data_IF_735719359209
#
_entry.id   IF_735719359209
#
_cell.length_a   1.000
_cell.length_b   1.000
_cell.length_c   1.000
_cell.angle_alpha   90.00
_cell.angle_beta   90.00
_cell.angle_gamma   90.00
#
_symmetry.space_group_name_H-M   'P 1'
#
loop_
_entity.id
_entity.type
_entity.pdbx_description
1 polymer ?
#
# COMPACT_ATOMS: atom_id res chain seq x y z
N UNK A 1 -63.89 24.05 -59.31
CA UNK A 1 -63.09 24.25 -58.80
C UNK A 1 -62.87 23.17 -58.03
N UNK A 2 -62.23 21.54 -57.66
CA UNK A 2 -61.00 21.55 -58.69
C UNK A 2 -61.15 19.50 -58.33
N UNK A 3 -61.36 18.70 -59.37
CA UNK A 3 -61.43 17.61 -59.48
C UNK A 3 -59.91 17.00 -59.67
N UNK A 4 -58.98 16.90 -58.57
CA UNK A 4 -57.54 16.85 -58.94
C UNK A 4 -57.08 15.78 -58.05
N UNK A 5 -57.55 14.63 -57.75
CA UNK A 5 -57.03 13.92 -57.11
C UNK A 5 -57.03 12.12 -58.02
N UNK A 6 -58.00 12.08 -58.79
CA UNK A 6 -58.04 10.89 -59.75
C UNK A 6 -57.03 10.79 -60.66
N UNK A 7 -56.21 11.26 -61.15
CA UNK A 7 -54.78 11.01 -62.01
C UNK A 7 -53.71 10.97 -61.60
N UNK A 8 -53.09 10.53 -60.21
CA UNK A 8 -51.79 10.57 -59.94
C UNK A 8 -51.93 9.40 -59.78
N UNK A 9 -51.78 8.50 -60.83
CA UNK A 9 -50.78 7.09 -61.31
C UNK A 9 -49.15 7.05 -60.92
N UNK A 10 -49.07 7.16 -59.92
CA UNK A 10 -47.56 6.58 -60.04
C UNK A 10 -47.37 5.39 -60.47
N UNK A 11 -46.70 5.34 -61.87
CA UNK A 11 -46.29 4.30 -62.75
C UNK A 11 -45.62 3.26 -61.44
N UNK A 12 -46.19 2.04 -61.39
CA UNK A 12 -45.85 0.77 -60.68
C UNK A 12 -44.29 0.66 -60.50
N UNK A 13 -43.59 0.98 -61.44
CA UNK A 13 -42.07 0.93 -61.60
C UNK A 13 -41.27 1.84 -60.64
N UNK A 14 -41.89 3.39 -60.99
CA UNK A 14 -41.45 4.65 -60.01
C UNK A 14 -41.51 4.58 -58.97
N UNK A 15 -42.68 3.56 -58.28
CA UNK A 15 -43.47 3.24 -56.98
C UNK A 15 -42.20 1.91 -56.44
N UNK A 16 -41.66 1.24 -57.19
CA UNK A 16 -40.91 0.10 -56.62
C UNK A 16 -39.94 0.46 -56.49
N UNK A 17 -38.98 1.61 -57.10
CA UNK A 17 -38.02 2.42 -57.49
C UNK A 17 -37.46 2.84 -55.87
N UNK A 18 -38.25 3.66 -55.81
CA UNK A 18 -38.43 4.47 -54.28
C UNK A 18 -38.33 3.45 -53.42
N UNK A 19 -39.47 2.42 -52.99
CA UNK A 19 -39.22 1.17 -52.25
C UNK A 19 -37.51 0.62 -52.03
N UNK A 20 -37.40 0.25 -53.06
CA UNK A 20 -36.07 -0.42 -53.36
C UNK A 20 -34.96 0.23 -52.84
N UNK A 21 -35.19 1.90 -53.66
CA UNK A 21 -33.81 2.40 -52.80
C UNK A 21 -34.38 3.17 -51.21
N UNK A 22 -35.17 3.17 -51.03
CA UNK A 22 -35.32 3.31 -49.64
C UNK A 22 -34.71 1.55 -48.60
N UNK A 23 -35.16 0.85 -49.05
CA UNK A 23 -34.42 -0.40 -48.77
C UNK A 23 -32.95 -0.61 -48.64
N UNK A 24 -32.32 -0.31 -49.76
CA UNK A 24 -30.72 0.07 -49.59
C UNK A 24 -30.29 1.46 -48.97
N UNK A 25 -30.74 2.08 -48.83
CA UNK A 25 -30.80 2.93 -47.80
C UNK A 25 -30.72 3.06 -46.49
N UNK A 26 -31.80 1.91 -46.19
CA UNK A 26 -31.77 1.37 -44.74
C UNK A 26 -31.03 0.66 -44.71
N UNK A 27 -30.50 -0.68 -45.45
CA UNK A 27 -29.78 -1.52 -45.22
C UNK A 27 -28.46 -1.18 -44.96
N UNK A 28 -28.20 0.38 -45.49
CA UNK A 28 -26.99 0.73 -45.68
C UNK A 28 -26.98 1.89 -44.02
N UNK A 29 -27.67 2.28 -43.70
CA UNK A 29 -27.74 2.90 -42.41
C UNK A 29 -27.90 1.72 -41.25
N UNK A 30 -28.52 0.81 -40.88
CA UNK A 30 -28.71 -0.58 -40.53
C UNK A 30 -26.59 -1.35 -40.31
N UNK A 31 -26.36 -1.32 -41.64
CA UNK A 31 -25.17 -1.65 -41.74
C UNK A 31 -23.37 -1.03 -41.12
N UNK A 32 -24.07 0.35 -40.96
CA UNK A 32 -23.07 1.48 -40.67
C UNK A 32 -23.45 1.33 -39.34
N UNK A 33 -22.46 0.17 -38.86
CA UNK A 33 -22.53 -0.06 -37.04
C UNK A 33 -22.30 1.62 -36.28
N UNK A 34 -23.14 1.85 -35.73
CA UNK A 34 -22.20 3.42 -34.78
C UNK A 34 -21.73 2.95 -33.92
N UNK A 35 -20.83 2.81 -33.72
CA UNK A 35 -19.41 2.38 -32.77
C UNK A 35 -19.61 3.37 -31.53
N UNK A 36 -20.57 3.73 -30.85
CA UNK A 36 -20.61 4.69 -30.45
C UNK A 36 -19.62 3.86 -29.19
N UNK A 37 -18.29 4.30 -29.14
CA UNK A 37 -17.36 4.05 -28.05
C UNK A 37 -17.57 5.19 -27.32
N UNK A 38 -18.48 4.61 -25.88
CA UNK A 38 -18.90 5.09 -24.60
C UNK A 38 -17.47 4.72 -24.01
N UNK A 39 -16.69 5.98 -24.50
CA UNK A 39 -15.43 6.48 -23.19
C UNK A 39 -16.30 6.71 -21.88
N UNK A 40 -15.87 5.43 -20.33
CA UNK A 40 -16.52 6.22 -19.65
C UNK A 40 -15.41 6.55 -19.09
N UNK A 41 -15.68 8.07 -18.32
CA UNK A 41 -14.66 8.72 -17.64
C UNK A 41 -13.65 7.94 -16.12
N UNK A 42 -12.53 7.96 -15.96
CA UNK A 42 -11.68 7.10 -15.60
C UNK A 42 -12.22 7.49 -13.58
N UNK A 43 -12.77 6.32 -12.96
CA UNK A 43 -13.35 6.74 -11.83
C UNK A 43 -12.16 6.47 -10.94
N UNK A 44 -12.15 8.33 -10.26
CA UNK A 44 -11.35 9.07 -9.68
C UNK A 44 -11.84 8.89 -8.10
N UNK A 45 -12.87 8.42 -7.41
CA UNK A 45 -13.67 8.49 -6.83
C UNK A 45 -12.99 7.93 -4.85
N UNK A 46 -12.38 8.60 -3.95
CA UNK A 46 -11.52 7.94 -3.11
C UNK A 46 -12.40 7.18 -2.54
N UNK A 47 -11.88 5.37 -2.12
CA UNK A 47 -12.25 4.82 -1.61
C UNK A 47 -11.23 4.46 -0.43
N UNK A 48 -11.92 3.61 0.23
CA UNK A 48 -11.17 3.28 1.93
C UNK A 48 -10.62 4.00 2.87
N UNK A 49 -11.41 4.95 2.73
CA UNK A 49 -10.55 6.20 3.84
C UNK A 49 -10.40 5.46 4.80
N UNK A 50 -9.14 5.85 5.15
CA UNK A 50 -8.59 5.10 6.43
C UNK A 50 -7.98 6.19 7.43
N UNK A 51 -7.89 6.58 8.60
CA UNK A 51 -7.51 7.02 9.40
C UNK A 51 -6.60 5.97 10.40
N UNK A 52 -5.02 6.41 10.26
CA UNK A 52 -4.18 6.06 11.13
C UNK A 52 -3.15 7.10 11.74
N UNK A 53 -1.88 6.73 12.60
CA UNK A 53 -1.33 7.43 13.37
C UNK A 53 -1.39 8.36 14.19
N UNK A 54 -2.96 8.57 14.71
CA UNK A 54 -3.42 9.36 15.09
C UNK A 54 -3.17 9.94 16.64
N UNK A 55 -2.80 11.07 16.80
CA UNK A 55 -1.62 11.38 17.72
C UNK A 55 -2.50 13.16 18.21
N UNK A 56 -1.97 13.76 19.41
CA UNK A 56 -2.53 15.28 19.12
C UNK A 56 -2.16 15.98 18.50
N UNK A 57 -0.87 15.98 17.61
CA UNK A 57 -0.93 16.86 16.90
C UNK A 57 -0.73 16.57 15.42
N UNK A 58 -1.08 15.01 15.13
CA UNK A 58 -0.89 14.71 13.56
C UNK A 58 -1.82 13.53 13.65
N UNK A 59 -2.35 13.55 12.20
CA UNK A 59 -3.54 12.33 11.72
C UNK A 59 -2.95 11.90 10.70
N UNK A 60 -2.68 10.90 10.18
CA UNK A 60 -2.51 9.94 9.14
C UNK A 60 -3.86 9.81 7.98
N UNK A 61 -3.90 10.16 6.69
CA UNK A 61 -5.31 9.77 5.98
C UNK A 61 -4.62 9.20 4.46
N UNK A 62 -5.21 7.72 4.36
CA UNK A 62 -4.90 7.19 3.07
C UNK A 62 -6.23 6.52 3.03
N UNK A 63 -5.98 6.38 1.13
CA UNK A 63 -7.06 6.40 0.48
C UNK A 63 -6.71 5.42 -0.99
N UNK A 64 -7.50 4.81 -1.66
CA UNK A 64 -7.42 4.34 -3.14
C UNK A 64 -8.48 5.04 -4.25
N UNK A 65 -8.07 5.06 -5.34
CA UNK A 65 -9.12 5.07 -6.22
C UNK A 65 -8.62 4.31 -7.50
N UNK A 66 -9.45 3.86 -7.91
CA UNK A 66 -9.38 2.79 -8.97
C UNK A 66 -8.40 3.08 -10.36
N UNK A 67 -8.11 4.09 -10.59
CA UNK A 67 -7.35 4.45 -11.62
C UNK A 67 -6.45 5.80 -11.22
N UNK A 68 -5.04 5.74 -11.73
CA UNK A 68 -4.10 6.52 -10.94
C UNK A 68 -4.77 8.31 -10.87
N UNK A 69 -4.58 8.90 -9.93
CA UNK A 69 -5.13 10.73 -9.88
C UNK A 69 -4.50 11.55 -9.21
N UNK A 70 -4.38 12.86 -9.82
CA UNK A 70 -3.40 13.77 -8.45
C UNK A 70 -4.62 13.96 -7.46
N UNK A 71 -3.99 13.66 -6.93
CA UNK A 71 -5.21 13.67 -4.93
C UNK A 71 -4.25 14.53 -4.14
N UNK A 72 -5.19 14.90 -3.17
CA UNK A 72 -4.34 15.57 -1.97
C UNK A 72 -5.92 16.39 -1.12
N UNK A 73 -5.40 17.07 -0.11
CA UNK A 73 -6.52 16.99 0.85
C UNK A 73 -6.57 18.31 1.09
N UNK A 74 -7.63 18.85 1.08
CA UNK A 74 -8.25 20.06 1.74
C UNK A 74 -8.46 20.26 3.46
N UNK A 75 -8.12 20.79 4.06
CA UNK A 75 -8.96 20.88 5.74
C UNK A 75 -8.67 22.22 6.57
N UNK A 76 -9.41 22.06 7.42
CA UNK A 76 -9.70 23.47 8.26
C UNK A 76 -10.36 23.14 9.54
N UNK A 77 -10.53 23.82 10.86
CA UNK A 77 -10.89 23.34 11.98
C UNK A 77 -12.93 23.92 11.37
N UNK A 78 -12.55 25.20 11.07
CA UNK A 78 -14.20 25.53 10.96
C UNK A 78 -14.07 25.40 9.31
N UNK A 79 -13.46 25.72 7.92
CA UNK A 79 -13.58 25.73 6.71
C UNK A 79 -12.84 24.24 6.17
N UNK A 80 -13.10 23.51 5.67
CA UNK A 80 -12.12 22.29 5.07
C UNK A 80 -11.36 23.18 3.82
N UNK A 81 -11.24 24.62 3.54
CA UNK A 81 -10.49 24.92 2.39
C UNK A 81 -9.42 25.85 2.71
N UNK A 82 -9.56 26.02 4.11
CA UNK A 82 -8.57 26.45 5.01
C UNK A 82 -6.87 26.51 4.51
N UNK A 83 -6.71 24.94 4.52
CA UNK A 83 -5.18 24.59 4.06
C UNK A 83 -4.93 23.46 3.31
N UNK A 84 -4.25 23.19 2.29
CA UNK A 84 -4.08 22.25 1.60
C UNK A 84 -2.82 21.36 2.15
N UNK A 85 -2.91 20.06 2.04
CA UNK A 85 -1.70 19.30 1.97
C UNK A 85 -1.47 18.11 1.18
N UNK A 86 -0.63 17.54 0.28
CA UNK A 86 0.04 17.25 -0.73
C UNK A 86 0.27 15.75 0.05
N UNK A 87 0.29 14.25 -0.90
CA UNK A 87 1.13 13.12 -0.13
C UNK A 87 1.94 13.37 -0.15
N UNK A 88 2.24 12.76 1.00
CA UNK A 88 3.89 12.57 1.54
C UNK A 88 4.93 12.46 0.52
N UNK A 89 5.03 11.70 -0.02
CA UNK A 89 5.41 11.61 -1.23
C UNK A 89 5.70 12.45 -2.10
N UNK A 90 5.21 13.76 -2.86
CA UNK A 90 5.07 14.88 -3.39
C UNK A 90 5.50 15.94 -2.10
N UNK A 91 5.86 16.53 -1.20
CA UNK A 91 6.22 17.29 0.03
C UNK A 91 7.59 17.89 -0.78
N UNK A 92 8.59 17.07 -1.50
CA UNK A 92 10.11 17.60 -1.48
C UNK A 92 9.86 18.72 -2.13
N UNK A 93 10.64 19.90 -1.75
CA UNK A 93 10.70 21.60 -1.87
C UNK A 93 11.09 21.60 -3.84
N UNK A 94 10.97 20.82 -4.69
CA UNK A 94 11.56 20.43 -6.29
C UNK A 94 9.95 19.71 -6.98
N UNK A 95 9.29 19.37 -6.02
CA UNK A 95 7.92 18.61 -6.66
C UNK A 95 7.19 19.46 -6.89
N UNK A 96 6.63 19.34 -8.52
CA UNK A 96 5.90 20.11 -9.60
C UNK A 96 4.36 19.96 -8.95
N UNK A 97 4.03 19.51 -7.93
CA UNK A 97 2.43 19.63 -7.32
C UNK A 97 2.25 18.20 -6.92
N UNK A 98 0.82 18.00 -7.09
CA UNK A 98 0.02 16.11 -6.79
C UNK A 98 0.59 15.64 -7.88
N UNK A 99 1.11 14.35 -7.87
CA UNK A 99 1.59 13.16 -9.15
C UNK A 99 0.15 11.89 -8.53
N UNK A 100 0.15 11.61 -9.79
CA UNK A 100 -1.17 10.25 -10.40
C UNK A 100 -0.58 9.38 -9.71
N UNK A 101 -1.87 8.88 -8.74
CA UNK A 101 -1.76 7.67 -8.01
C UNK A 101 -2.61 6.79 -7.73
N UNK A 102 -2.40 5.41 -7.77
CA UNK A 102 -3.73 4.86 -7.42
C UNK A 102 -3.95 4.80 -5.79
N UNK A 103 -2.74 5.03 -5.00
CA UNK A 103 -2.65 4.85 -3.47
C UNK A 103 -2.43 6.08 -2.86
N UNK A 104 -3.21 6.94 -2.20
CA UNK A 104 -2.39 7.90 -1.70
C UNK A 104 -2.42 7.70 0.00
N UNK A 105 -1.99 8.82 0.76
CA UNK A 105 -0.53 8.73 2.05
C UNK A 105 -0.50 10.21 2.32
N UNK A 106 -1.57 10.34 3.49
CA UNK A 106 -1.18 11.66 3.99
C UNK A 106 -0.62 11.97 5.12
N UNK A 107 -0.02 12.88 5.75
CA UNK A 107 -0.05 12.99 6.86
C UNK A 107 0.07 14.72 7.37
N UNK A 108 -1.33 14.95 7.90
CA UNK A 108 -1.40 16.42 8.46
C UNK A 108 -0.57 16.50 9.87
N UNK A 109 -0.30 17.39 10.46
CA UNK A 109 0.85 17.76 10.97
C UNK A 109 0.03 19.33 11.93
N UNK A 110 1.03 19.57 12.72
CA UNK A 110 0.69 21.18 13.67
C UNK A 110 -1.11 20.83 14.07
N UNK A 111 -1.35 20.07 14.49
CA UNK A 111 -3.32 20.16 14.71
C UNK A 111 -2.77 20.47 15.97
N UNK A 112 -4.06 21.04 16.99
CA UNK A 112 -4.29 20.55 18.43
C UNK A 112 -4.85 19.60 19.27
N UNK A 113 -4.31 19.48 20.17
CA UNK A 113 -4.92 18.27 21.37
C UNK A 113 -6.22 18.35 21.32
N UNK A 114 -6.87 17.16 21.19
CA UNK A 114 -8.24 17.10 21.14
C UNK A 114 -9.11 17.60 20.59
N UNK A 115 -9.08 18.00 19.42
CA UNK A 115 -9.81 19.10 18.48
C UNK A 115 -9.91 18.20 17.42
N UNK A 116 -11.63 18.88 16.61
CA UNK A 116 -12.22 17.86 15.56
C UNK A 116 -11.49 19.23 14.29
N UNK A 117 -11.54 18.36 13.38
CA UNK A 117 -10.95 19.14 12.17
C UNK A 117 -12.57 18.56 11.08
N UNK A 118 -12.14 19.40 9.93
CA UNK A 118 -12.72 19.18 8.97
C UNK A 118 -12.41 18.93 7.30
N UNK A 119 -11.90 17.96 5.97
CA UNK A 119 -11.42 17.82 4.94
C UNK A 119 -12.27 17.20 4.36
N UNK A 120 -11.90 17.34 2.90
CA UNK A 120 -12.04 16.95 1.48
C UNK A 120 -10.75 16.42 0.77
N UNK A 121 -11.02 15.22 0.23
CA UNK A 121 -10.18 14.48 -0.54
C UNK A 121 -10.16 15.30 -2.19
N UNK A 122 -9.71 15.97 -2.94
CA UNK A 122 -9.53 15.78 -4.13
C UNK A 122 -9.19 15.60 -4.74
N UNK A 123 -9.77 14.71 -6.38
CA UNK A 123 -8.91 14.05 -6.46
C UNK A 123 -9.27 14.25 -7.99
N UNK A 124 -8.35 14.99 -8.88
CA UNK A 124 -8.49 15.41 -10.15
C UNK A 124 -9.47 16.38 -10.47
N UNK A 125 -10.39 16.57 -11.16
CA UNK A 125 -11.42 17.54 -10.69
C UNK A 125 -12.86 17.42 -10.12
N UNK A 126 -12.72 15.66 -8.71
CA UNK A 126 -13.90 15.74 -7.97
C UNK A 126 -13.13 15.92 -6.40
N UNK A 127 -14.00 16.50 -5.77
CA UNK A 127 -14.24 16.85 -4.29
C UNK A 127 -14.87 15.62 -3.63
N UNK A 128 -14.26 15.01 -2.45
CA UNK A 128 -15.09 14.04 -1.58
C UNK A 128 -16.44 15.17 -1.11
N UNK A 129 -17.15 14.35 -0.14
CA UNK A 129 -18.11 14.84 0.69
C UNK A 129 -17.04 15.35 1.88
N UNK A 130 -18.15 16.35 2.79
CA UNK A 130 -16.96 17.01 4.01
C UNK A 130 -16.70 15.86 5.11
N UNK A 131 -15.54 15.25 5.27
CA UNK A 131 -15.35 14.56 6.02
C UNK A 131 -14.85 14.97 7.34
N UNK A 132 -14.62 14.55 8.46
CA UNK A 132 -14.63 14.88 9.62
C UNK A 132 -13.58 13.86 10.80
N UNK A 133 -12.36 14.89 11.53
CA UNK A 133 -11.30 13.56 12.21
C UNK A 133 -11.25 14.33 13.43
N UNK A 134 -10.93 13.39 14.56
CA UNK A 134 -10.67 14.28 15.56
C UNK A 134 -9.21 13.83 15.98
N UNK A 135 -8.16 14.72 16.63
CA UNK A 135 -7.24 14.58 17.29
C UNK A 135 -6.84 13.94 18.40
N UNK A 136 -5.74 13.44 19.21
CA UNK A 136 -6.56 12.16 20.66
C UNK A 136 -5.66 13.37 21.59
N UNK A 137 -6.18 13.26 22.83
CA UNK A 137 -5.17 13.43 23.79
C UNK A 137 -3.77 13.56 23.70
N UNK A 138 -3.32 14.14 24.49
CA UNK A 138 -1.68 14.10 24.67
C UNK A 138 -0.73 12.34 24.70
N UNK A 139 -0.05 12.32 23.84
CA UNK A 139 0.08 10.65 24.22
C UNK A 139 1.68 10.51 24.77
N UNK A 140 1.62 9.77 25.64
CA UNK A 140 3.25 9.48 26.69
C UNK A 140 3.56 8.81 25.39
N UNK A 141 5.04 9.00 25.23
CA UNK A 141 6.02 8.39 24.92
C UNK A 141 6.21 7.12 25.26
N UNK A 142 6.11 5.73 24.67
CA UNK A 142 6.45 4.34 25.44
C UNK A 142 8.12 3.70 24.37
N UNK A 143 8.73 3.42 25.72
CA UNK A 143 10.04 3.43 24.87
C UNK A 143 10.30 1.52 24.91
N UNK A 144 9.40 0.97 25.49
CA UNK A 144 9.37 -0.13 25.47
C UNK A 144 9.82 -1.64 24.31
N UNK A 145 8.44 -0.87 23.37
CA UNK A 145 8.40 -1.57 22.22
C UNK A 145 9.44 -1.22 21.10
N UNK A 146 9.80 -1.84 20.30
CA UNK A 146 10.60 -1.59 19.09
C UNK A 146 9.19 -1.36 18.19
N UNK A 147 9.70 -0.91 16.99
CA UNK A 147 9.19 -0.70 15.86
C UNK A 147 8.37 -2.15 15.36
N UNK A 148 7.82 -2.23 14.39
CA UNK A 148 7.28 -3.32 14.13
C UNK A 148 7.78 -2.95 12.51
N UNK A 149 8.74 -4.15 11.96
CA UNK A 149 9.65 -3.80 10.31
C UNK A 149 9.52 -5.00 9.82
N UNK A 150 9.18 -4.97 8.66
CA UNK A 150 8.92 -5.96 7.47
C UNK A 150 9.19 -5.44 6.17
N UNK A 151 8.77 -6.40 5.17
CA UNK A 151 9.31 -6.37 3.88
C UNK A 151 8.06 -7.28 3.07
N UNK A 152 7.92 -6.56 1.80
CA UNK A 152 6.63 -7.01 1.07
C UNK A 152 7.17 -6.97 0.05
N UNK A 153 6.87 -8.33 -1.04
CA UNK A 153 7.02 -8.68 -2.14
C UNK A 153 5.94 -8.61 -3.14
N UNK A 154 6.20 -8.34 -4.75
CA UNK A 154 5.14 -8.70 -5.89
C UNK A 154 5.76 -9.78 -6.46
N UNK A 155 5.70 -11.23 -6.32
CA UNK A 155 6.45 -12.37 -6.38
C UNK A 155 7.47 -12.31 -6.13
N UNK A 156 9.08 -12.45 -7.34
CA UNK A 156 9.73 -12.12 -6.28
C UNK A 156 11.01 -10.64 -5.93
N UNK A 157 10.03 -9.78 -6.63
CA UNK A 157 10.49 -8.66 -6.39
C UNK A 157 10.08 -7.49 -5.34
N UNK A 158 10.94 -6.87 -4.66
CA UNK A 158 10.22 -6.12 -3.65
C UNK A 158 9.07 -5.30 -4.29
N UNK A 159 7.96 -4.67 -3.40
CA UNK A 159 7.24 -4.12 -3.39
C UNK A 159 7.14 -2.52 -3.35
N UNK A 160 7.26 -1.92 -5.06
CA UNK A 160 7.96 -0.62 -5.23
C UNK A 160 6.66 0.67 -4.10
N UNK A 161 5.39 0.43 -4.29
CA UNK A 161 4.76 1.36 -3.53
C UNK A 161 3.25 0.52 -2.71
N UNK A 162 2.81 0.64 -2.10
CA UNK A 162 2.10 0.16 -1.00
C UNK A 162 1.67 1.15 0.80
N UNK A 163 0.90 0.76 1.67
CA UNK A 163 0.65 0.97 2.60
C UNK A 163 0.59 -0.48 3.53
N UNK A 164 1.45 -0.06 4.52
CA UNK A 164 1.46 -1.74 5.69
C UNK A 164 0.65 -0.99 6.83
N UNK A 165 -0.06 -1.65 7.33
CA UNK A 165 -1.47 -1.20 8.45
C UNK A 165 -1.43 -2.30 9.45
N UNK A 166 -0.65 -1.38 10.59
CA UNK A 166 -0.91 -1.92 12.01
C UNK A 166 -2.33 -2.30 12.72
N UNK A 167 -2.79 -3.18 12.90
CA UNK A 167 -4.51 -3.28 13.87
C UNK A 167 -3.50 -4.33 15.21
N UNK A 168 -3.96 -3.31 16.05
CA UNK A 168 -3.97 -4.12 17.37
C UNK A 168 -5.46 -3.85 18.11
N UNK A 169 -6.16 -5.04 19.55
CA UNK A 169 -7.42 -4.38 19.86
C UNK A 169 -7.33 -3.68 20.35
N UNK A 170 -8.02 -2.48 20.30
CA UNK A 170 -8.12 -1.34 21.00
C UNK A 170 -7.08 -0.35 20.84
N UNK A 171 -6.87 0.03 20.09
CA UNK A 171 -5.32 0.66 19.78
C UNK A 171 -5.90 1.16 18.49
N UNK A 172 -5.56 2.84 18.33
CA UNK A 172 -5.47 3.15 16.98
C UNK A 172 -4.92 2.85 16.31
N UNK A 173 -5.50 2.14 14.94
CA UNK A 173 -4.55 1.72 14.03
C UNK A 173 -3.63 2.43 13.28
N UNK A 174 -2.12 1.40 13.20
CA UNK A 174 -1.08 2.24 12.79
C UNK A 174 -0.54 2.20 11.63
N UNK A 175 -0.13 2.89 10.95
CA UNK A 175 0.69 2.35 9.07
C UNK A 175 1.85 2.94 9.19
N UNK A 176 2.47 2.57 7.87
CA UNK A 176 3.72 3.12 6.94
C UNK A 176 3.55 3.27 5.41
N UNK A 177 4.17 4.10 4.76
CA UNK A 177 4.35 3.63 3.49
C UNK A 177 5.50 2.72 2.97
N UNK A 178 4.91 1.43 2.59
CA UNK A 178 6.02 0.93 1.67
C UNK A 178 7.06 1.72 0.83
N UNK A 179 8.53 1.39 1.35
CA UNK A 179 9.28 2.36 0.01
C UNK A 179 9.75 1.41 -1.01
N UNK A 180 10.75 1.97 -1.83
CA UNK A 180 10.77 1.42 -2.69
C UNK A 180 11.98 0.15 -2.66
N UNK A 181 12.27 -0.72 -1.76
CA UNK A 181 12.81 -1.11 -1.55
C UNK A 181 12.11 -2.74 -0.80
N UNK A 182 10.48 -2.49 -0.86
CA UNK A 182 10.14 -3.54 -0.56
C UNK A 182 9.61 -3.24 1.13
N UNK A 183 10.29 -2.27 1.97
CA UNK A 183 10.43 -2.11 3.18
C UNK A 183 9.32 -1.18 3.83
N UNK A 184 9.02 -1.66 5.35
CA UNK A 184 7.95 -0.61 5.64
C UNK A 184 8.66 -0.73 7.16
N UNK A 185 8.01 0.41 8.15
CA UNK A 185 8.43 0.39 10.27
C UNK A 185 6.95 1.21 10.37
N UNK A 186 6.77 0.62 11.08
CA UNK A 186 5.62 1.33 12.11
C UNK A 186 6.03 1.25 13.34
N UNK A 187 6.39 2.82 14.20
CA UNK A 187 6.99 2.85 15.27
C UNK A 187 5.59 2.63 16.04
N UNK A 188 5.99 2.00 17.20
CA UNK A 188 5.07 1.21 18.59
C UNK A 188 5.54 2.67 19.34
N UNK A 189 5.66 3.84 19.55
CA UNK A 189 6.31 5.00 20.81
C UNK A 189 5.31 5.85 20.84
N UNK A 190 4.09 5.73 20.17
CA UNK A 190 2.81 6.74 20.49
C UNK A 190 1.61 5.97 19.57
N UNK A 191 1.45 4.93 20.79
CA UNK A 191 -0.16 4.50 19.91
C UNK A 191 -0.87 4.64 20.93
N UNK A 192 -2.16 5.42 19.92
CA UNK A 192 -3.39 5.75 20.99
C UNK A 192 -4.56 5.09 21.07
N UNK A 193 -5.34 4.89 22.74
CA UNK A 193 -6.54 4.03 22.25
C UNK A 193 -7.16 4.48 21.13
N UNK A 194 -7.82 3.20 21.07
CA UNK A 194 -8.89 3.70 19.68
C UNK A 194 -10.15 4.56 19.73
N UNK A 195 -10.83 4.88 21.29
CA UNK A 195 -11.25 6.19 21.68
C UNK A 195 -10.60 7.60 21.84
N UNK A 196 -9.63 7.48 21.45
CA UNK A 196 -8.46 8.69 21.17
C UNK A 196 -8.42 9.19 22.39
N UNK A 197 -8.40 8.79 23.55
CA UNK A 197 -8.54 8.67 25.22
C UNK A 197 -6.98 9.25 26.07
N UNK A 198 -6.55 8.64 25.02
CA UNK A 198 -4.83 8.70 25.35
C UNK A 198 -4.00 7.40 24.96
N UNK A 199 -2.95 7.13 25.39
CA UNK A 199 -1.98 5.91 25.21
C UNK A 199 -2.80 4.78 25.61
N UNK A 200 -2.29 3.97 24.37
CA UNK A 200 -2.59 2.37 24.54
C UNK A 200 -1.33 1.94 25.23
N UNK A 201 -1.87 1.25 26.46
CA UNK A 201 -0.35 0.30 27.07
C UNK A 201 0.02 -1.20 26.29
N UNK A 202 1.04 -0.92 25.22
CA UNK A 202 1.15 -2.21 24.58
C UNK A 202 2.09 -2.99 25.30
N UNK A 203 1.72 -4.48 25.56
CA UNK A 203 1.83 -5.39 26.39
C UNK A 203 2.27 -6.75 25.77
N UNK A 204 3.28 -8.02 26.16
CA UNK A 204 3.96 -8.50 24.98
C UNK A 204 2.50 -9.32 24.40
N UNK A 205 2.41 -10.46 23.59
CA UNK A 205 1.43 -11.22 23.48
C UNK A 205 0.42 -10.75 22.83
N UNK A 206 0.40 -9.47 22.59
CA UNK A 206 -1.14 -9.26 21.86
C UNK A 206 -1.30 -9.31 20.38
N UNK A 207 -2.06 -9.80 20.25
CA UNK A 207 -2.44 -9.64 18.79
C UNK A 207 -2.28 -8.88 17.59
N UNK A 208 -1.20 -8.56 16.89
CA UNK A 208 -1.39 -7.76 15.74
C UNK A 208 -1.98 -8.20 14.20
N UNK A 209 -2.03 -7.66 13.74
CA UNK A 209 -2.58 -7.67 12.79
C UNK A 209 -2.56 -7.03 11.45
N UNK A 210 -1.36 -7.25 10.33
CA UNK A 210 -0.82 -6.45 9.51
C UNK A 210 -1.88 -7.11 8.28
N UNK A 211 -2.37 -5.35 7.81
CA UNK A 211 -2.24 -5.20 6.14
C UNK A 211 -2.06 -5.11 5.46
N UNK A 212 -1.62 -5.49 3.96
CA UNK A 212 -0.70 -4.57 3.27
C UNK A 212 -1.75 -4.32 1.98
N UNK A 213 -1.68 -3.12 1.98
CA UNK A 213 -2.63 -2.15 0.46
C UNK A 213 -1.41 -1.69 -0.37
N UNK A 214 -2.16 -2.13 -2.03
CA UNK A 214 -0.84 -2.40 -2.89
C UNK A 214 -2.05 -1.67 -3.99
N UNK A 215 -1.68 -1.51 -5.49
CA UNK A 215 -1.83 -1.16 -6.40
C UNK A 215 -2.08 -2.63 -7.26
N UNK A 216 -0.91 -3.37 -6.54
CA UNK A 216 -0.61 -4.70 -7.67
C UNK A 216 -1.74 -5.83 -6.52
N UNK A 217 -2.44 -5.56 -5.44
CA UNK A 217 -3.06 -6.62 -4.51
C UNK A 217 -2.71 -6.14 -3.04
N UNK A 218 -3.18 -7.23 -2.06
CA UNK A 218 -3.46 -6.94 -0.92
C UNK A 218 -3.17 -8.27 0.08
N UNK A 219 -2.29 -8.26 0.86
CA UNK A 219 -1.65 -9.47 2.01
C UNK A 219 -1.89 -9.20 3.70
N UNK A 220 -2.31 -10.17 4.26
CA UNK A 220 -2.62 -10.34 5.76
C UNK A 220 -1.48 -11.35 5.91
N UNK A 221 -0.88 -10.76 7.28
CA UNK A 221 0.07 -11.24 8.78
C UNK A 221 -0.55 -11.15 10.03
N UNK A 222 -0.97 -12.18 10.82
CA UNK A 222 -1.62 -12.18 11.97
C UNK A 222 0.24 -12.57 12.59
N UNK A 223 0.69 -11.60 13.66
CA UNK A 223 1.47 -12.53 14.72
C UNK A 223 1.20 -11.78 16.18
N UNK A 224 1.99 -12.44 17.22
CA UNK A 224 2.26 -11.72 18.38
C UNK A 224 2.98 -10.42 18.45
N UNK A 225 2.48 -9.67 19.10
CA UNK A 225 3.09 -8.42 19.77
C UNK A 225 4.72 -8.82 20.33
N UNK A 226 5.91 -8.26 20.51
CA UNK A 226 7.18 -8.46 21.19
C UNK A 226 7.60 -7.17 21.21
N UNK A 227 8.22 -7.17 22.89
CA UNK A 227 8.93 -5.66 23.01
C UNK A 227 10.37 -5.88 22.60
N UNK A 228 11.05 -6.94 22.22
CA UNK A 228 11.78 -7.00 21.41
C UNK A 228 11.63 -7.41 20.15
N UNK A 229 12.66 -6.41 19.33
CA UNK A 229 12.47 -6.25 17.85
C UNK A 229 12.23 -7.58 17.16
N UNK A 230 11.83 -8.32 16.75
CA UNK A 230 11.24 -9.57 15.63
C UNK A 230 11.32 -8.76 14.12
N UNK A 231 11.74 -9.29 13.37
CA UNK A 231 11.42 -8.91 12.03
C UNK A 231 10.84 -9.94 11.33
N UNK A 232 9.62 -9.47 11.03
CA UNK A 232 8.65 -9.99 9.76
C UNK A 232 9.11 -10.76 9.12
N UNK A 233 9.09 -11.97 8.56
CA UNK A 233 8.92 -12.50 7.18
C UNK A 233 8.67 -11.78 6.05
N UNK A 234 9.14 -12.33 5.38
CA UNK A 234 9.16 -11.46 3.69
C UNK A 234 7.17 -11.79 3.17
N UNK A 235 6.52 -11.05 3.32
CA UNK A 235 5.32 -10.88 2.73
C UNK A 235 5.43 -10.79 1.73
N UNK A 236 4.47 -11.93 1.04
CA UNK A 236 4.21 -11.95 -0.87
C UNK A 236 2.84 -11.53 -0.95
N UNK A 237 2.51 -10.64 -1.55
CA UNK A 237 1.22 -9.99 -2.10
C UNK A 237 0.28 -11.46 -2.32
N UNK A 238 -0.84 -11.26 -2.32
CA UNK A 238 -2.35 -12.35 -2.10
C UNK A 238 -2.00 -13.22 -1.08
N UNK A 239 -1.09 -13.32 0.01
CA UNK A 239 -0.64 -14.26 1.09
C UNK A 239 -1.77 -13.74 2.36
N UNK A 240 -2.08 -14.74 3.21
CA UNK A 240 -2.81 -14.87 4.88
C UNK A 240 -1.81 -15.45 5.63
N UNK A 241 -1.13 -14.86 6.16
CA UNK A 241 0.08 -15.73 7.23
C UNK A 241 -0.57 -15.33 8.49
N UNK A 242 -0.49 -16.76 9.32
CA UNK A 242 -0.75 -16.38 10.60
C UNK A 242 0.33 -17.35 11.08
N UNK A 243 1.10 -16.27 11.96
CA UNK A 243 2.06 -16.32 12.50
C UNK A 243 1.99 -16.78 14.68
N UNK A 244 0.61 -16.42 14.65
CA UNK A 244 0.43 -16.53 16.13
C UNK A 244 0.03 -17.77 16.91
N UNK A 245 -0.26 -18.67 15.94
CA UNK A 245 0.57 -20.44 16.18
C UNK A 245 1.53 -20.57 16.49
N UNK A 246 1.78 -21.24 17.92
CA UNK A 246 3.25 -21.80 17.79
C UNK A 246 3.28 -22.65 17.08
N UNK A 247 4.68 -22.23 16.15
CA UNK A 247 4.85 -23.85 15.11
C UNK A 247 4.52 -25.00 16.02
N UNK A 248 3.48 -25.92 15.16
CA UNK A 248 3.34 -27.28 15.65
C UNK A 248 4.11 -27.97 16.61
N UNK A 249 3.40 -28.30 18.00
CA UNK A 249 5.11 -29.29 18.36
C UNK A 249 6.00 -30.16 17.60
N UNK A 250 7.34 -29.64 17.80
CA UNK A 250 8.23 -29.86 16.65
C UNK A 250 7.61 -31.64 16.22
N UNK A 251 7.52 -31.82 15.35
CA UNK A 251 7.50 -32.88 14.46
C UNK A 251 8.99 -33.23 14.23
N UNK A 252 9.99 -33.20 14.57
CA UNK A 252 10.95 -33.79 14.51
C UNK A 252 11.31 -33.93 13.09
N UNK A 253 11.69 -33.07 12.40
CA UNK A 253 12.61 -33.36 11.30
C UNK A 253 14.01 -31.87 11.54
N UNK A 254 14.90 -32.89 11.98
CA UNK A 254 15.73 -31.57 12.44
C UNK A 254 16.31 -30.39 11.75
N UNK A 255 15.78 -29.15 11.93
CA UNK A 255 15.93 -27.90 11.28
C UNK A 255 17.88 -27.91 11.13
N UNK A 256 18.30 -28.29 9.55
CA UNK A 256 19.66 -27.97 9.56
C UNK A 256 20.28 -26.84 10.59
N UNK A 257 20.82 -26.62 11.43
CA UNK A 257 21.47 -26.01 12.01
C UNK A 257 22.70 -25.16 11.42
N UNK A 258 22.74 -23.86 11.25
CA UNK A 258 24.13 -23.31 10.89
C UNK A 258 25.12 -24.04 10.87
N UNK A 259 26.46 -24.30 9.95
CA UNK A 259 27.63 -24.86 10.27
C UNK A 259 28.11 -23.71 10.96
N UNK A 260 29.56 -23.93 11.71
CA UNK A 260 30.35 -22.87 11.86
C UNK A 260 30.54 -21.63 10.52
N UNK A 261 30.99 -22.39 9.24
CA UNK A 261 31.26 -21.78 8.08
C UNK A 261 30.22 -21.09 7.75
N UNK A 262 28.76 -21.61 8.10
CA UNK A 262 27.60 -20.47 8.15
C UNK A 262 27.30 -19.45 8.81
N UNK A 263 27.83 -19.86 10.14
CA UNK A 263 27.78 -18.26 10.73
C UNK A 263 29.09 -17.21 10.60
N UNK A 264 29.94 -17.84 9.68
CA UNK A 264 31.10 -17.11 9.86
C UNK A 264 30.94 -16.18 8.47
N UNK A 265 30.19 -16.81 7.68
CA UNK A 265 29.92 -16.14 6.54
C UNK A 265 28.37 -15.30 6.76
N UNK A 266 27.78 -15.87 7.64
CA UNK A 266 26.15 -15.18 7.31
C UNK A 266 25.33 -14.42 8.48
N UNK A 267 26.09 -14.88 10.17
CA UNK A 267 25.97 -14.42 10.80
C UNK A 267 26.29 -12.72 10.71
N UNK A 268 26.35 -11.77 10.34
CA UNK A 268 26.54 -10.31 10.47
C UNK A 268 26.43 -9.31 11.43
N UNK A 269 25.59 -9.89 12.01
CA UNK A 269 25.51 -9.21 14.05
C UNK A 269 26.47 -9.51 14.78
N UNK A 270 26.44 -10.81 14.42
CA UNK A 270 27.37 -11.97 15.61
C UNK A 270 27.17 -12.03 17.14
N UNK A 271 25.17 -12.82 16.52
CA UNK A 271 24.32 -13.25 17.80
C UNK A 271 24.55 -14.75 17.82
N UNK A 272 25.37 -14.87 16.39
CA UNK A 272 24.95 -16.89 16.96
C UNK A 272 23.85 -17.24 15.90
N UNK A 273 23.13 -16.45 15.13
CA UNK A 273 21.93 -17.41 14.19
C UNK A 273 22.06 -16.60 13.20
N UNK A 274 21.21 -16.78 12.20
CA UNK A 274 21.19 -16.25 10.71
C UNK A 274 20.01 -16.13 10.36
N UNK A 275 19.22 -14.99 10.88
CA UNK A 275 18.07 -14.11 10.48
C UNK A 275 17.73 -13.36 9.81
N UNK A 276 16.34 -12.21 9.80
CA UNK A 276 16.40 -11.35 9.00
C UNK A 276 16.94 -10.33 9.44
N UNK A 277 18.06 -10.34 10.93
CA UNK A 277 18.56 -9.24 11.39
C UNK A 277 19.81 -8.93 10.11
N UNK A 278 20.28 -10.47 9.50
CA UNK A 278 22.06 -10.39 8.92
C UNK A 278 20.96 -9.60 7.79
N UNK A 279 19.85 -10.07 7.15
CA UNK A 279 19.49 -9.64 5.90
C UNK A 279 19.57 -7.89 5.93
N UNK A 280 18.74 -7.86 6.88
CA UNK A 280 18.83 -6.12 7.46
C UNK A 280 20.13 -4.88 7.23
N UNK A 281 20.93 -6.02 7.37
CA UNK A 281 23.26 -5.38 7.37
C UNK A 281 22.87 -5.41 5.90
N UNK A 282 22.60 -6.35 5.56
CA UNK A 282 23.34 -6.62 3.76
C UNK A 282 22.10 -5.46 2.96
N UNK A 283 20.60 -5.03 3.35
CA UNK A 283 19.75 -4.02 3.05
C UNK A 283 20.41 -3.06 3.09
N UNK A 284 21.27 -2.53 4.62
CA UNK A 284 21.25 -1.09 4.78
C UNK A 284 22.81 -0.59 3.94
N UNK A 285 23.46 -1.80 3.33
CA UNK A 285 24.57 -1.29 2.95
C UNK A 285 24.76 -1.49 1.14
N UNK A 286 23.46 -1.65 0.38
CA UNK A 286 23.39 -1.78 -1.06
C UNK A 286 24.06 -0.66 -1.46
N UNK A 287 24.55 -0.79 -2.92
CA UNK A 287 25.56 0.08 -3.15
C UNK A 287 26.78 0.90 -2.67
N UNK A 288 27.07 0.59 -1.77
CA UNK A 288 28.11 0.91 -1.02
C UNK A 288 29.65 -0.48 -1.76
N UNK A 289 30.46 0.70 -2.06
CA UNK A 289 32.00 0.17 -2.56
C UNK A 289 33.24 0.57 -1.71
N UNK A 290 33.33 -0.49 -0.44
CA UNK A 290 34.80 -0.42 0.15
C UNK A 290 34.25 0.86 1.15
N UNK A 291 33.68 1.02 1.99
CA UNK A 291 34.87 1.32 3.89
C UNK A 291 35.12 0.54 4.57
N UNK A 292 35.68 0.10 5.59
CA UNK A 292 36.25 -1.00 6.10
C UNK A 292 35.68 -1.92 7.35
N UNK A 293 34.53 -1.44 7.38
CA UNK A 293 33.56 -2.18 8.45
C UNK A 293 32.22 -2.86 8.06
N UNK A 294 31.93 -2.56 6.55
CA UNK A 294 30.66 -3.64 5.91
C UNK A 294 31.56 -4.72 5.16
N UNK A 295 32.41 -5.10 5.17
CA UNK A 295 33.10 -6.45 4.86
C UNK A 295 32.04 -7.51 4.26
N UNK A 296 31.81 -7.81 5.74
CA UNK A 296 30.54 -8.49 6.61
C UNK A 296 29.09 -8.98 5.29
N UNK A 297 28.68 -7.81 4.48
CA UNK A 297 27.51 -7.61 3.87
C UNK A 297 27.66 -8.04 2.15
N UNK A 298 28.89 -7.94 2.28
CA UNK A 298 29.70 -8.40 0.67
C UNK A 298 29.63 -9.96 0.47
N UNK A 299 28.74 -10.64 0.46
CA UNK A 299 28.65 -12.08 0.66
C UNK A 299 29.05 -13.24 -0.62
N UNK A 300 29.10 -12.46 -1.58
CA UNK A 300 29.75 -13.16 -3.04
C UNK A 300 31.27 -12.53 -3.00
N UNK A 301 32.07 -11.68 -2.59
CA UNK A 301 33.05 -11.13 -2.42
C UNK A 301 33.44 -10.28 -3.62
N UNK A 302 32.25 -10.01 -4.71
CA UNK A 302 32.80 -9.10 -5.64
C UNK A 302 32.97 -7.66 -5.27
N UNK A 303 33.16 -6.84 -4.38
CA UNK A 303 33.41 -5.79 -3.74
C UNK A 303 32.31 -4.89 -3.93
N UNK A 304 31.11 -5.02 -4.27
CA UNK A 304 30.10 -4.41 -4.34
C UNK A 304 28.86 -5.13 -3.38
N UNK A 305 27.91 -4.48 -2.55
CA UNK A 305 27.05 -4.96 -1.95
C UNK A 305 25.93 -4.59 -2.89
N UNK A 306 25.40 -5.74 -3.45
CA UNK A 306 24.56 -5.60 -4.93
C UNK A 306 23.18 -6.47 -4.42
N UNK A 307 22.20 -6.70 -5.46
CA UNK A 307 21.06 -8.03 -5.61
C UNK A 307 21.40 -9.22 -4.95
N UNK A 308 23.00 -9.72 -5.97
CA UNK A 308 23.26 -10.77 -5.54
C UNK A 308 23.78 -11.41 -3.92
N UNK A 309 24.25 -10.26 -3.19
CA UNK A 309 24.61 -10.70 -1.59
C UNK A 309 22.94 -10.78 -0.96
N UNK A 310 22.15 -9.97 -1.24
CA UNK A 310 20.56 -10.28 -0.80
C UNK A 310 20.12 -11.45 -1.29
N UNK A 311 20.37 -12.05 -2.40
CA UNK A 311 19.73 -13.38 -2.88
C UNK A 311 20.72 -14.09 -2.34
N UNK A 312 22.17 -14.25 -2.11
CA UNK A 312 22.60 -15.24 -1.39
C UNK A 312 22.26 -15.01 0.26
N UNK A 313 21.85 -14.38 0.54
CA UNK A 313 21.60 -14.10 2.28
C UNK A 313 20.31 -14.76 2.56
N UNK A 314 19.02 -14.26 1.69
CA UNK A 314 17.74 -15.15 1.16
C UNK A 314 17.62 -16.48 1.37
N UNK A 315 18.61 -17.12 -0.11
CA UNK A 315 18.71 -18.64 -0.67
C UNK A 315 19.44 -19.57 1.29
N UNK A 316 20.49 -17.82 2.17
CA UNK A 316 20.44 -18.87 2.78
C UNK A 316 19.86 -19.13 4.01
N UNK A 317 18.50 -17.78 4.35
CA UNK A 317 17.47 -18.19 5.33
C UNK A 317 16.90 -19.24 5.02
N UNK A 318 16.44 -19.84 3.54
CA UNK A 318 15.79 -20.37 2.92
C UNK A 318 15.90 -21.58 3.38
N UNK A 319 17.68 -21.61 3.25
CA UNK A 319 18.42 -22.73 3.76
C UNK A 319 18.12 -23.80 5.27
N UNK A 320 18.11 -22.72 5.89
CA UNK A 320 17.86 -22.85 7.08
C UNK A 320 16.40 -22.56 7.56
N UNK A 321 16.05 -21.92 7.06
CA UNK A 321 13.83 -22.26 7.39
C UNK A 321 12.99 -23.32 6.73
N UNK A 322 13.67 -23.95 5.35
CA UNK A 322 13.14 -24.78 4.46
C UNK A 322 13.04 -26.42 5.56
N UNK A 323 11.92 -26.74 6.08
CA UNK A 323 11.50 -27.67 6.68
C UNK A 323 9.88 -27.51 7.17
N UNK A 324 9.27 -26.50 6.49
CA UNK A 324 8.10 -25.93 7.19
C UNK A 324 6.91 -25.23 6.12
N UNK A 325 7.00 -25.95 5.13
CA UNK A 325 5.66 -25.36 3.73
C UNK A 325 5.43 -26.92 2.90
N UNK A 326 4.51 -27.64 3.51
CA UNK A 326 3.69 -28.17 1.97
C UNK A 326 2.07 -27.70 2.48
#
# INVERSE_FOLDING_TARGET
MMKFIDKFKIPTLLGLSIIFLGIIAGLYLVLKEQTFLSQASPDLTPQNITFTNITEDSVVISWKTNSAAASFITWGQNDPREKTVLDDRDLSANAAGPKPRSIHYVTLKNLLPKTRYQFKIISGKLASETLNFETSQPLTIQTRFTPVIGSVLYGEIPLDEGIAYLSVGGAVTQSSLIKKGGNFLIPLSQVGKDDLSGVYPLEDDLTGKITIQSDKGEAIVLFKLKSSSELLPPIKLGQQIDLTASAPPDNTIPQPSPTTKDLNNYDLNSDGKINAADNAIVLQNIGQTKSSKDKKADLNGDNTIDQKDLDLMAKKLKELGAQGIY
#
